data_IF_380466026135
#
_entry.id   IF_380466026135
#
_cell.length_a   1.000
_cell.length_b   1.000
_cell.length_c   1.000
_cell.angle_alpha   90.00
_cell.angle_beta   90.00
_cell.angle_gamma   90.00
#
_symmetry.space_group_name_H-M   'P 1'
#
loop_
_entity.id
_entity.type
_entity.pdbx_description
1 polymer ?
#
# COMPACT_ATOMS: atom_id res chain seq x y z
N UNK A 1 -4.20 -4.11 -11.29
CA UNK A 1 -5.19 -3.06 -10.90
C UNK A 1 -4.87 -1.09 -11.46
N UNK A 2 -5.72 -0.66 -12.14
CA UNK A 2 -5.46 0.81 -12.11
C UNK A 2 -5.63 1.94 -11.14
N UNK A 3 -5.06 3.04 -11.05
CA UNK A 3 -5.90 3.92 -10.32
C UNK A 3 -6.87 4.33 -9.90
N UNK A 4 -7.71 4.00 -11.33
CA UNK A 4 -9.39 4.45 -11.58
C UNK A 4 -9.89 3.39 -10.58
N UNK A 5 -9.40 2.04 -11.06
CA UNK A 5 -10.29 0.65 -10.45
C UNK A 5 -9.96 0.72 -9.02
N UNK A 6 -8.87 0.95 -8.20
CA UNK A 6 -8.85 1.49 -6.78
C UNK A 6 -9.69 2.54 -6.68
N UNK A 7 -9.46 3.45 -6.95
CA UNK A 7 -10.78 4.85 -6.69
C UNK A 7 -11.96 4.53 -6.30
N UNK A 8 -12.76 3.22 -7.57
CA UNK A 8 -13.45 3.16 -7.59
C UNK A 8 -14.32 1.86 -6.66
N UNK A 9 -13.32 1.20 -6.16
CA UNK A 9 -13.44 0.09 -5.64
C UNK A 9 -13.92 0.55 -3.78
N UNK A 10 -12.86 1.75 -3.92
CA UNK A 10 -12.93 2.53 -2.15
C UNK A 10 -13.58 3.44 -2.32
N UNK A 11 -14.43 3.92 -3.24
CA UNK A 11 -15.35 5.14 -3.37
C UNK A 11 -14.99 6.26 -2.93
N UNK A 12 -14.07 6.41 -4.00
CA UNK A 12 -13.60 8.11 -4.18
C UNK A 12 -12.79 8.42 -5.62
N UNK A 13 -12.21 9.79 -5.69
CA UNK A 13 -12.43 10.34 -6.55
C UNK A 13 -10.65 9.36 -7.26
N UNK A 14 -10.62 9.41 -8.37
CA UNK A 14 -9.32 9.04 -8.72
C UNK A 14 -8.08 9.61 -8.42
N UNK A 15 -8.22 11.02 -8.55
CA UNK A 15 -7.56 12.20 -7.66
C UNK A 15 -7.02 11.59 -6.67
N UNK A 16 -7.78 11.06 -5.42
CA UNK A 16 -7.79 10.93 -4.11
C UNK A 16 -6.40 10.07 -4.21
N UNK A 17 -6.34 9.30 -4.96
CA UNK A 17 -5.79 7.80 -4.79
C UNK A 17 -4.08 8.70 -5.38
N UNK A 18 -3.76 9.39 -6.21
CA UNK A 18 -2.54 10.24 -6.76
C UNK A 18 -2.33 11.21 -5.32
N UNK A 19 -3.44 11.84 -4.66
CA UNK A 19 -2.62 12.30 -3.26
C UNK A 19 -2.05 11.64 -2.23
N UNK A 20 -2.68 10.36 -1.70
CA UNK A 20 -2.21 9.06 -1.13
C UNK A 20 -1.34 9.07 -1.45
N UNK A 21 -0.76 8.35 -2.84
CA UNK A 21 0.61 7.77 -3.22
C UNK A 21 1.80 8.80 -3.15
N UNK A 22 1.40 10.57 -3.38
CA UNK A 22 2.50 11.20 -3.23
C UNK A 22 3.08 11.65 -1.47
N UNK A 23 2.12 11.27 -0.72
CA UNK A 23 1.98 11.86 0.86
C UNK A 23 1.41 13.20 1.04
N UNK A 24 0.52 14.10 -0.16
CA UNK A 24 0.32 15.20 -0.05
C UNK A 24 -1.56 15.26 0.95
N UNK A 25 -1.93 13.77 1.19
CA UNK A 25 -2.97 13.41 2.03
C UNK A 25 -2.97 12.30 2.74
N UNK A 26 -3.57 12.17 4.12
CA UNK A 26 -3.22 10.89 4.77
C UNK A 26 -5.12 10.49 4.68
N UNK A 27 -5.15 9.12 4.59
CA UNK A 27 -6.04 8.69 4.62
C UNK A 27 -6.79 8.55 5.47
N UNK A 28 -8.41 8.91 5.70
CA UNK A 28 -9.14 8.42 6.81
C UNK A 28 -8.88 7.09 7.39
N UNK A 29 -9.49 6.67 8.89
CA UNK A 29 -9.05 5.48 9.45
C UNK A 29 -10.14 4.36 8.39
N UNK A 30 -11.18 5.08 7.79
CA UNK A 30 -12.14 4.08 7.13
C UNK A 30 -12.01 4.10 5.36
N UNK A 31 -11.32 4.92 5.18
CA UNK A 31 -10.64 5.06 3.82
C UNK A 31 -9.42 4.29 4.19
N UNK A 32 -8.57 3.71 5.35
CA UNK A 32 -7.31 2.97 5.18
C UNK A 32 -7.85 1.69 5.12
N UNK A 33 -8.58 1.24 5.98
CA UNK A 33 -9.36 -0.04 5.79
C UNK A 33 -10.14 -0.41 4.89
N UNK A 34 -11.06 0.24 3.92
CA UNK A 34 -11.07 -0.06 2.38
C UNK A 34 -10.22 -0.66 1.61
N UNK A 35 -9.14 0.03 1.60
CA UNK A 35 -7.79 -0.34 0.98
C UNK A 35 -7.19 -1.25 1.62
N UNK A 36 -7.50 -1.40 2.75
CA UNK A 36 -6.91 -3.30 3.49
C UNK A 36 -7.56 -3.87 2.73
N UNK A 37 -8.80 -4.22 2.46
CA UNK A 37 -9.67 -4.96 2.42
C UNK A 37 -9.57 -5.32 0.63
N UNK A 38 -9.45 -4.10 0.04
CA UNK A 38 -9.17 -4.48 -1.50
C UNK A 38 -7.80 -5.31 -1.90
N UNK A 39 -6.73 -5.20 -0.77
CA UNK A 39 -5.37 -5.92 -0.66
C UNK A 39 -5.71 -7.32 0.13
N UNK A 40 -6.42 -7.34 0.77
CA UNK A 40 -6.37 -8.66 1.55
C UNK A 40 -5.22 -8.16 2.72
N UNK A 41 -4.86 -7.81 3.22
CA UNK A 41 -3.71 -7.35 3.90
C UNK A 41 -4.03 -5.99 5.01
N UNK A 42 -3.53 -6.95 6.17
CA UNK A 42 -3.47 -5.98 7.64
C UNK A 42 -2.97 -4.58 7.08
N UNK A 43 -3.62 -3.46 8.27
CA UNK A 43 -3.04 -2.23 8.06
C UNK A 43 -1.66 -1.71 8.10
N UNK A 44 -0.89 -3.01 8.82
CA UNK A 44 0.49 -2.59 9.04
C UNK A 44 1.46 -2.79 8.06
N UNK A 45 0.72 -4.12 7.13
CA UNK A 45 1.38 -4.33 5.60
C UNK A 45 0.89 -3.14 4.50
N UNK A 46 -0.22 -2.41 4.87
CA UNK A 46 -0.53 -1.65 3.54
C UNK A 46 0.32 -0.30 4.29
N UNK A 47 0.24 0.28 5.57
CA UNK A 47 1.11 1.53 5.89
C UNK A 47 1.97 1.54 6.72
N UNK A 48 2.73 0.64 6.45
CA UNK A 48 4.31 0.39 7.47
C UNK A 48 4.72 2.14 7.10
N UNK A 49 5.23 2.11 8.41
CA UNK A 49 6.00 3.03 9.27
C UNK A 49 7.55 2.92 8.52
N UNK A 50 8.12 1.88 8.26
CA UNK A 50 9.19 1.45 7.58
C UNK A 50 9.45 1.36 6.14
N UNK A 51 10.19 2.11 5.62
CA UNK A 51 9.84 1.03 4.00
C UNK A 51 10.05 -0.40 4.06
N UNK A 52 10.11 -0.73 2.92
CA UNK A 52 9.88 -2.61 2.52
C UNK A 52 11.23 -2.48 1.78
N UNK A 53 11.81 -3.76 2.29
CA UNK A 53 13.13 -4.13 1.67
C UNK A 53 12.44 -4.57 0.29
N UNK A 54 13.47 -3.80 -0.80
CA UNK A 54 13.22 -4.72 -2.25
C UNK A 54 13.42 -6.10 -2.38
N UNK A 55 11.80 -6.94 -3.17
CA UNK A 55 12.10 -8.00 -3.00
C UNK A 55 13.21 -8.95 -3.89
N UNK A 56 14.21 -8.08 -4.11
CA UNK A 56 15.21 -8.83 -4.97
C UNK A 56 16.42 -8.91 -3.93
N UNK A 57 16.41 -8.03 -2.68
CA UNK A 57 17.46 -7.69 -1.85
C UNK A 57 16.93 -9.22 -0.58
N UNK A 58 15.93 -9.31 -0.84
CA UNK A 58 15.41 -10.68 -0.11
C UNK A 58 15.27 -11.87 -0.71
N UNK A 59 15.20 -12.19 -1.72
CA UNK A 59 15.38 -13.52 -2.68
C UNK A 59 16.47 -13.72 -2.91
N UNK A 60 18.09 -12.88 -3.35
CA UNK A 60 18.88 -13.14 -3.26
C UNK A 60 20.11 -12.51 -2.09
N UNK A 61 19.24 -12.65 -1.15
CA UNK A 61 20.46 -12.82 -0.23
C UNK A 61 21.19 -13.89 0.27
N UNK A 62 22.35 -13.78 0.19
CA UNK A 62 23.55 -15.17 0.10
C UNK A 62 22.90 -15.58 1.51
N UNK A 63 22.65 -16.88 1.82
CA UNK A 63 22.32 -17.54 2.78
C UNK A 63 23.93 -17.35 3.80
N UNK A 64 24.00 -16.71 4.49
CA UNK A 64 24.86 -16.74 5.50
C UNK A 64 25.05 -18.12 6.51
N UNK A 65 25.63 -19.28 5.64
CA UNK A 65 26.59 -20.93 5.97
C UNK A 65 26.56 -20.44 7.08
N UNK A 66 26.21 -21.14 8.49
CA UNK A 66 26.21 -20.80 9.50
C UNK A 66 27.55 -21.93 10.56
#
# INVERSE_FOLDING_TARGET
MSRAQLAALIDVNPQTVGALERGDHYPSLDLAFRICDVFGLPVEAVFSRTEFTPLSTELYKPRKEA
#
